data_IF_678164081249
#
_entry.id   IF_678164081249
#
_cell.length_a   1.000
_cell.length_b   1.000
_cell.length_c   1.000
_cell.angle_alpha   90.00
_cell.angle_beta   90.00
_cell.angle_gamma   90.00
#
_symmetry.space_group_name_H-M   'P 1'
#
loop_
_entity.id
_entity.type
_entity.pdbx_description
1 polymer ?
#
# COMPACT_ATOMS: atom_id res chain seq x y z
N UNK A 1 17.16 2.07 1.26
CA UNK A 1 16.82 0.42 2.29
C UNK A 1 17.56 -0.55 2.00
N UNK A 2 17.71 -1.33 1.02
CA UNK A 2 18.51 -2.58 0.46
C UNK A 2 20.06 -2.13 0.86
N UNK A 3 20.36 -0.95 0.55
CA UNK A 3 21.94 -1.02 0.51
C UNK A 3 22.22 0.11 2.30
N UNK A 4 22.08 0.91 2.45
CA UNK A 4 21.97 1.18 3.78
C UNK A 4 20.91 0.64 5.07
N UNK A 5 20.37 0.08 4.75
CA UNK A 5 19.50 -0.48 5.88
C UNK A 5 18.24 0.57 6.44
N UNK A 6 17.97 1.68 5.93
CA UNK A 6 17.52 2.96 6.38
C UNK A 6 16.22 3.06 4.92
N UNK A 7 15.11 3.81 5.33
CA UNK A 7 13.90 4.67 4.44
C UNK A 7 14.86 5.66 3.62
N UNK A 8 14.36 5.47 2.47
CA UNK A 8 14.59 7.00 1.82
C UNK A 8 14.29 8.24 2.64
N UNK A 9 15.25 9.15 2.82
CA UNK A 9 15.11 10.16 3.28
C UNK A 9 14.73 11.75 1.67
N UNK A 10 13.87 12.64 1.87
CA UNK A 10 13.67 13.51 1.00
C UNK A 10 13.81 14.70 1.70
N UNK A 11 13.46 15.66 0.80
CA UNK A 11 13.34 16.96 1.17
C UNK A 11 11.91 18.20 0.40
N UNK A 12 11.31 19.34 0.19
CA UNK A 12 10.69 19.73 0.65
C UNK A 12 9.39 19.16 0.91
N UNK A 13 8.08 20.01 0.52
CA UNK A 13 6.38 19.62 0.95
C UNK A 13 6.28 18.34 -0.32
N UNK A 14 5.39 17.75 -0.24
CA UNK A 14 4.53 16.75 -1.35
C UNK A 14 3.94 17.99 -2.11
N UNK A 15 4.17 18.28 -3.01
CA UNK A 15 3.23 19.47 -3.39
C UNK A 15 2.15 18.45 -5.40
N UNK A 16 2.82 17.39 -5.29
CA UNK A 16 1.72 15.97 -5.99
C UNK A 16 0.06 16.44 -5.80
N UNK A 17 -0.49 15.50 -6.73
CA UNK A 17 -2.21 15.71 -6.57
C UNK A 17 -2.27 14.63 -5.11
N UNK A 18 -3.65 15.18 -4.74
CA UNK A 18 -4.18 14.09 -4.05
C UNK A 18 -4.35 12.96 -4.60
N UNK A 19 -4.18 11.65 -3.86
CA UNK A 19 -4.77 10.44 -4.15
C UNK A 19 -6.01 10.20 -5.01
N UNK A 20 -6.68 11.30 -4.94
CA UNK A 20 -7.90 10.80 -5.07
C UNK A 20 -8.33 11.78 -6.83
N UNK A 21 -7.67 13.06 -6.54
CA UNK A 21 -7.51 13.76 -7.94
C UNK A 21 -6.40 13.59 -9.12
N UNK A 22 -5.54 12.68 -9.00
CA UNK A 22 -4.26 11.75 -9.84
C UNK A 22 -5.22 11.46 -10.77
N UNK A 23 -4.41 11.59 -12.04
CA UNK A 23 -4.76 11.29 -13.21
C UNK A 23 -4.27 9.66 -13.59
N UNK A 24 -3.42 9.37 -12.53
CA UNK A 24 -2.45 8.06 -13.00
C UNK A 24 -2.87 7.30 -12.18
N UNK A 25 -3.15 5.72 -12.30
CA UNK A 25 -3.83 5.09 -11.49
C UNK A 25 -2.63 4.92 -10.44
N UNK A 26 -3.96 4.67 -8.55
CA UNK A 26 -2.83 4.82 -7.60
C UNK A 26 -2.64 3.24 -6.71
N UNK A 27 -2.31 2.98 -6.19
CA UNK A 27 -2.22 2.17 -5.09
C UNK A 27 -3.21 2.48 -3.78
N UNK A 28 -3.91 1.51 -3.36
CA UNK A 28 -4.65 1.63 -2.35
C UNK A 28 -4.20 2.31 -0.86
N UNK A 29 -3.35 2.32 -0.96
CA UNK A 29 -2.30 2.15 0.18
C UNK A 29 -2.16 3.89 0.21
N UNK A 30 -2.09 4.25 -1.33
CA UNK A 30 -2.14 5.96 -0.56
C UNK A 30 -3.16 6.50 -0.23
N UNK A 31 -4.40 6.22 -0.72
CA UNK A 31 -5.35 6.80 -0.24
C UNK A 31 -5.64 6.93 1.25
N UNK A 32 -5.15 6.30 2.20
CA UNK A 32 -4.37 6.08 3.58
C UNK A 32 -3.81 7.21 4.24
N UNK A 33 -4.04 8.47 5.15
CA UNK A 33 -3.03 8.59 5.79
C UNK A 33 -2.43 9.02 6.73
N UNK A 34 -1.54 8.40 7.82
CA UNK A 34 -1.01 8.33 9.09
C UNK A 34 -1.40 9.52 9.98
N UNK A 35 -2.42 9.01 10.86
CA UNK A 35 -2.31 9.80 12.03
C UNK A 35 -1.08 10.13 12.54
N UNK A 36 -1.15 11.08 13.25
CA UNK A 36 -0.40 11.19 14.73
C UNK A 36 -0.51 11.61 15.79
N UNK A 37 -0.47 11.67 16.87
CA UNK A 37 -0.70 12.13 18.33
C UNK A 37 0.07 13.82 18.22
N UNK A 38 -1.15 14.84 18.48
CA UNK A 38 -0.60 16.28 18.44
C UNK A 38 -0.93 16.74 20.16
N UNK A 39 -0.38 16.89 20.92
CA UNK A 39 -0.16 17.34 22.20
C UNK A 39 -0.61 16.27 23.52
N UNK A 40 -1.50 15.31 23.45
CA UNK A 40 -1.86 14.45 23.88
C UNK A 40 -1.18 12.87 24.36
N UNK A 41 -0.18 12.61 24.12
CA UNK A 41 0.68 11.22 24.49
C UNK A 41 2.20 11.70 23.83
N UNK A 42 3.35 11.50 24.46
CA UNK A 42 4.50 11.36 24.37
C UNK A 42 5.07 10.29 23.72
N UNK A 43 5.89 10.12 22.84
CA UNK A 43 6.66 9.20 22.06
C UNK A 43 6.69 8.17 23.26
N UNK A 44 6.75 6.77 22.54
CA UNK A 44 7.48 5.94 23.28
C UNK A 44 7.95 5.14 22.40
N UNK A 45 8.98 3.93 23.10
CA UNK A 45 9.65 2.54 23.02
C UNK A 45 8.72 1.67 22.41
N UNK A 46 8.38 2.08 20.95
CA UNK A 46 7.80 0.28 20.74
C UNK A 46 8.13 -0.60 19.97
N UNK A 47 7.49 -2.26 20.11
CA UNK A 47 7.98 -3.18 20.22
C UNK A 47 7.19 -3.76 19.06
N UNK A 48 7.77 -4.82 17.95
CA UNK A 48 7.38 -5.23 17.24
C UNK A 48 7.12 -6.41 17.14
N UNK A 49 7.14 -7.46 18.20
CA UNK A 49 6.70 -8.68 19.04
C UNK A 49 5.46 -8.68 18.54
N UNK A 50 4.78 -10.02 17.32
CA UNK A 50 3.82 -9.88 16.88
C UNK A 50 3.25 -12.05 17.28
N UNK A 51 1.92 -11.85 17.74
CA UNK A 51 1.04 -12.93 17.95
C UNK A 51 0.92 -13.59 16.53
N UNK A 52 0.88 -14.56 16.02
CA UNK A 52 0.26 -15.11 14.76
C UNK A 52 -0.70 -16.57 15.31
N UNK A 53 -1.80 -15.53 15.32
CA UNK A 53 -3.42 -16.67 15.22
C UNK A 53 -3.72 -16.74 17.01
N UNK A 54 -4.43 -17.78 17.14
CA UNK A 54 -4.79 -17.55 18.68
C UNK A 54 -3.84 -17.49 19.98
N UNK A 55 -3.98 -16.95 20.75
CA UNK A 55 -2.86 -16.30 21.33
C UNK A 55 -1.88 -17.44 22.39
N UNK A 56 -1.41 -18.22 21.58
CA UNK A 56 -0.38 -19.23 22.54
C UNK A 56 0.97 -18.53 22.32
N UNK A 57 2.07 -18.69 23.50
CA UNK A 57 3.22 -18.05 23.75
C UNK A 57 4.02 -18.39 22.54
N UNK A 58 3.85 -19.61 21.79
CA UNK A 58 4.62 -20.18 21.37
C UNK A 58 5.04 -19.76 19.47
N UNK A 59 3.92 -18.48 19.28
CA UNK A 59 3.21 -17.74 18.01
C UNK A 59 4.13 -16.49 17.78
N UNK A 60 5.06 -16.71 18.11
CA UNK A 60 6.00 -14.65 18.15
C UNK A 60 6.54 -14.68 17.30
N UNK A 61 6.35 -13.96 16.29
CA UNK A 61 7.67 -13.70 15.09
C UNK A 61 7.95 -12.23 15.76
N UNK A 62 9.41 -12.18 15.19
CA UNK A 62 10.28 -11.17 15.70
C UNK A 62 9.56 -9.95 14.95
N UNK A 63 9.32 -10.25 13.70
CA UNK A 63 8.71 -9.47 12.63
C UNK A 63 7.72 -9.74 11.88
N UNK A 64 6.71 -8.72 11.86
CA UNK A 64 5.52 -8.67 10.78
C UNK A 64 5.49 -9.04 9.27
N UNK A 65 6.96 -9.02 8.83
CA UNK A 65 7.49 -9.00 7.87
C UNK A 65 7.85 -10.74 7.49
N UNK A 66 7.56 -11.08 6.40
CA UNK A 66 8.21 -12.98 5.98
C UNK A 66 9.40 -12.65 4.73
N UNK A 67 10.10 -13.36 4.91
CA UNK A 67 10.83 -13.53 3.50
C UNK A 67 9.68 -15.19 3.10
N UNK A 68 10.57 -15.02 1.54
CA UNK A 68 9.18 -16.14 0.89
C UNK A 68 10.11 -17.72 1.23
N UNK A 69 11.02 -17.48 2.06
CA UNK A 69 11.30 -19.09 2.45
C UNK A 69 10.28 -19.26 3.88
N UNK A 70 10.41 -18.01 4.58
CA UNK A 70 9.54 -18.19 5.78
C UNK A 70 8.27 -18.34 5.53
N UNK A 71 7.35 -17.64 4.26
CA UNK A 71 5.99 -17.58 3.95
C UNK A 71 5.28 -19.21 3.30
N UNK A 72 6.58 -19.58 2.46
CA UNK A 72 6.49 -21.41 2.21
C UNK A 72 6.20 -21.72 3.22
N UNK A 73 7.10 -22.07 4.81
CA UNK A 73 6.78 -22.87 5.70
C UNK A 73 5.91 -22.53 6.14
N UNK A 74 5.20 -21.07 6.26
CA UNK A 74 3.43 -21.19 6.81
C UNK A 74 2.92 -21.86 6.07
N UNK A 75 2.66 -21.74 4.89
CA UNK A 75 1.83 -22.92 3.99
C UNK A 75 2.30 -24.01 3.96
N UNK A 76 2.92 -24.81 4.73
CA UNK A 76 3.49 -26.29 4.61
C UNK A 76 3.47 -26.33 5.78
N UNK A 77 2.86 -25.43 7.00
CA UNK A 77 2.62 -25.83 8.29
C UNK A 77 2.11 -26.89 8.72
N UNK A 78 1.29 -27.46 8.12
CA UNK A 78 0.79 -28.73 8.53
C UNK A 78 1.16 -29.84 9.32
N UNK A 79 2.98 -29.88 8.11
CA UNK A 79 3.94 -30.52 7.78
C UNK A 79 4.91 -30.79 9.77
N UNK A 80 4.98 -30.05 10.09
CA UNK A 80 6.00 -29.65 11.23
C UNK A 80 4.69 -29.47 12.53
N UNK A 81 3.56 -28.92 12.11
CA UNK A 81 2.51 -29.07 13.12
C UNK A 81 1.04 -29.00 12.80
N UNK A 82 0.76 -30.16 13.06
CA UNK A 82 -0.28 -30.71 12.32
C UNK A 82 -1.73 -30.48 13.17
N UNK A 83 -1.56 -29.73 13.94
CA UNK A 83 -3.03 -28.53 15.03
C UNK A 83 -2.74 -27.67 14.04
N UNK A 84 -2.27 -27.01 12.94
CA UNK A 84 -2.09 -25.66 12.37
C UNK A 84 -2.16 -25.84 10.58
N UNK A 85 -3.17 -26.58 10.45
CA UNK A 85 -3.42 -26.15 8.53
C UNK A 85 -3.54 -24.88 8.56
N UNK A 86 -2.49 -24.60 7.34
CA UNK A 86 -2.82 -23.40 5.92
C UNK A 86 -3.45 -23.87 5.33
N UNK A 87 -4.08 -22.67 4.46
CA UNK A 87 -5.09 -22.78 3.00
C UNK A 87 -4.50 -21.46 2.41
N UNK A 88 -4.23 -21.22 1.29
CA UNK A 88 -3.60 -19.86 0.36
C UNK A 88 -5.20 -19.79 0.01
N UNK A 89 -5.90 -18.69 0.20
CA UNK A 89 -6.51 -18.06 -0.74
C UNK A 89 -6.18 -17.35 -2.10
N UNK A 90 -6.44 -17.51 -2.73
CA UNK A 90 -6.22 -16.73 -4.67
C UNK A 90 -7.23 -15.22 -4.22
N UNK A 91 -6.15 -13.99 -4.43
CA UNK A 91 -7.18 -12.72 -4.24
C UNK A 91 -7.05 -11.83 -5.66
N UNK A 92 -7.04 -13.21 -6.80
CA UNK A 92 -7.22 -12.38 -8.29
C UNK A 92 -8.19 -12.64 -8.68
N UNK A 93 -8.41 -12.18 -10.30
CA UNK A 93 -10.26 -12.42 -10.76
C UNK A 93 -9.58 -12.62 -12.54
N UNK A 94 -10.95 -12.87 -13.11
CA UNK A 94 -10.89 -12.95 -14.13
C UNK A 94 -10.72 -11.73 -15.07
N UNK A 95 -9.72 -11.87 -15.83
CA UNK A 95 -10.02 -10.24 -16.51
C UNK A 95 -11.08 -10.13 -17.51
N UNK A 96 -11.54 -11.35 -17.60
CA UNK A 96 -13.27 -11.19 -18.67
C UNK A 96 -14.09 -10.98 -18.01
N UNK A 97 -13.99 -10.84 -16.87
CA UNK A 97 -14.97 -10.59 -15.97
C UNK A 97 -15.58 -9.28 -15.79
N UNK A 98 -14.48 -8.28 -16.39
CA UNK A 98 -14.48 -6.78 -16.10
C UNK A 98 -14.46 -5.85 -14.74
N UNK A 99 -15.19 -4.64 -14.89
CA UNK A 99 -14.91 -3.96 -13.84
C UNK A 99 -16.08 -5.27 -12.70
N UNK A 100 -17.19 -5.76 -12.99
CA UNK A 100 -17.74 -6.58 -11.58
C UNK A 100 -17.23 -7.34 -11.36
N UNK A 101 -16.09 -8.01 -11.77
CA UNK A 101 -15.15 -8.95 -11.57
C UNK A 101 -14.39 -9.03 -9.94
N UNK A 102 -14.07 -7.32 -9.99
CA UNK A 102 -13.11 -7.03 -8.80
C UNK A 102 -14.28 -7.19 -7.10
N UNK A 103 -15.49 -6.98 -7.31
CA UNK A 103 -16.94 -7.13 -5.89
C UNK A 103 -17.02 -8.40 -6.10
N UNK A 104 -16.92 -9.17 -6.55
CA UNK A 104 -17.39 -10.10 -7.04
C UNK A 104 -15.91 -11.36 -6.12
N UNK A 105 -14.50 -10.63 -7.10
CA UNK A 105 -13.91 -11.48 -6.38
C UNK A 105 -13.26 -11.06 -4.65
N UNK A 106 -14.21 -9.83 -3.95
CA UNK A 106 -13.98 -9.82 -3.01
C UNK A 106 -14.85 -10.82 -2.24
N UNK A 107 -16.17 -10.43 -2.81
CA UNK A 107 -17.21 -11.02 -1.82
C UNK A 107 -16.70 -13.33 -2.14
N UNK A 108 -15.93 -13.18 -3.28
CA UNK A 108 -15.32 -14.67 -3.14
C UNK A 108 -14.58 -14.73 -2.34
N UNK A 109 -13.68 -14.23 -2.23
CA UNK A 109 -12.34 -14.76 -1.38
C UNK A 109 -12.90 -13.98 0.29
N UNK A 110 -13.70 -13.49 0.55
CA UNK A 110 -14.53 -13.19 2.10
C UNK A 110 -15.41 -14.78 2.48
N UNK A 111 -15.79 -15.24 1.24
CA UNK A 111 -16.67 -16.79 1.52
C UNK A 111 -15.75 -17.75 1.93
N UNK A 112 -14.76 -17.91 1.19
CA UNK A 112 -13.55 -18.92 0.68
C UNK A 112 -12.69 -18.44 2.38
N UNK A 113 -12.50 -17.43 3.07
CA UNK A 113 -12.09 -17.49 4.13
C UNK A 113 -13.39 -17.90 5.37
N UNK A 114 -14.05 -17.13 5.31
CA UNK A 114 -15.47 -18.24 6.21
C UNK A 114 -15.37 -19.88 6.16
N UNK A 115 -15.48 -20.35 4.80
CA UNK A 115 -15.31 -21.68 4.87
C UNK A 115 -14.54 -22.44 5.38
N UNK A 116 -12.80 -21.49 4.77
CA UNK A 116 -11.51 -22.34 5.76
C UNK A 116 -11.84 -22.20 6.96
N UNK A 117 -12.19 -21.73 7.51
CA UNK A 117 -12.31 -21.84 9.44
C UNK A 117 -13.56 -22.84 9.71
N UNK A 118 -14.48 -23.03 9.10
CA UNK A 118 -15.53 -23.82 8.85
C UNK A 118 -14.72 -24.91 9.00
N UNK A 119 -13.99 -25.46 8.19
CA UNK A 119 -12.86 -26.45 7.50
C UNK A 119 -12.07 -26.84 8.48
N UNK A 120 -11.80 -25.86 10.16
CA UNK A 120 -10.71 -26.10 10.37
C UNK A 120 -9.59 -25.82 10.31
N UNK A 121 -9.14 -24.78 9.41
CA UNK A 121 -8.04 -23.99 8.63
C UNK A 121 -7.58 -23.27 10.44
N UNK A 122 -6.36 -23.03 10.76
CA UNK A 122 -5.96 -21.96 11.62
C UNK A 122 -5.16 -20.89 11.01
N UNK A 123 -4.77 -21.09 9.86
CA UNK A 123 -4.09 -20.09 9.15
C UNK A 123 -4.62 -19.72 7.77
N UNK A 124 -4.94 -18.41 7.51
CA UNK A 124 -5.42 -18.19 5.57
C UNK A 124 -4.88 -17.02 5.18
N UNK A 125 -4.00 -17.68 3.97
CA UNK A 125 -3.12 -16.89 3.87
C UNK A 125 -3.26 -16.22 2.34
N UNK A 126 -3.90 -14.75 2.60
CA UNK A 126 -4.40 -13.96 0.80
C UNK A 126 -2.76 -13.79 -0.22
N UNK A 127 -3.20 -14.46 -1.10
CA UNK A 127 -1.96 -14.23 -2.15
C UNK A 127 -2.33 -13.55 -3.27
N UNK A 128 -1.32 -12.68 -4.08
CA UNK A 128 -1.66 -12.14 -5.29
C UNK A 128 -0.94 -12.75 -6.34
N UNK A 129 -0.45 -14.11 -6.19
CA UNK A 129 0.73 -15.40 -6.91
C UNK A 129 0.18 -15.29 -8.18
N UNK A 130 -1.09 -15.28 -8.46
CA UNK A 130 -1.96 -16.39 -9.44
C UNK A 130 -1.85 -15.04 -10.71
N UNK A 131 -1.34 -13.73 -10.46
CA UNK A 131 -1.18 -12.56 -11.44
C UNK A 131 -0.90 -13.29 -12.50
N UNK A 132 -1.71 -12.99 -13.81
CA UNK A 132 -1.01 -13.34 -15.20
C UNK A 132 -2.03 -12.70 -16.05
N UNK A 133 -1.55 -12.69 -17.64
CA UNK A 133 -1.47 -11.87 -18.66
C UNK A 133 -3.70 -11.94 -18.67
N UNK A 134 -4.30 -13.61 -18.04
CA UNK A 134 -5.17 -13.23 -17.88
C UNK A 134 -6.12 -12.85 -16.50
N UNK A 135 -5.29 -12.78 -15.62
CA UNK A 135 -6.02 -13.04 -14.23
C UNK A 135 -5.33 -11.46 -13.61
N UNK A 136 -6.13 -10.76 -13.17
CA UNK A 136 -5.84 -9.29 -12.76
C UNK A 136 -6.43 -9.32 -11.30
N UNK A 137 -5.46 -9.24 -10.54
CA UNK A 137 -5.38 -8.87 -8.74
C UNK A 137 -6.32 -8.24 -8.04
N UNK A 138 -6.97 -8.55 -6.88
CA UNK A 138 -7.43 -7.62 -6.29
C UNK A 138 -6.52 -6.76 -5.16
N UNK A 139 -6.86 -5.78 -4.49
CA UNK A 139 -6.17 -4.79 -3.88
C UNK A 139 -5.58 -5.79 -2.73
N UNK A 140 -4.96 -6.12 -2.50
CA UNK A 140 -4.29 -6.84 -1.08
C UNK A 140 -4.86 -6.17 0.08
N UNK A 141 -5.02 -5.29 -0.15
CA UNK A 141 -5.38 -4.25 1.28
C UNK A 141 -6.93 -4.41 1.55
N UNK A 142 -7.99 -4.72 0.19
CA UNK A 142 -8.80 -4.63 -0.04
C UNK A 142 -9.81 -5.96 0.46
N UNK A 143 -8.59 -7.23 0.14
CA UNK A 143 -8.95 -8.46 0.59
C UNK A 143 -8.93 -8.66 2.00
N UNK A 144 -7.37 -7.76 2.62
CA UNK A 144 -6.96 -7.91 4.10
C UNK A 144 -8.45 -7.40 4.31
N UNK A 145 -8.99 -5.87 4.17
CA UNK A 145 -9.39 -5.52 5.19
C UNK A 145 -11.34 -6.12 5.09
N UNK A 146 -11.52 -6.31 3.65
CA UNK A 146 -12.82 -7.40 3.72
C UNK A 146 -13.18 -8.67 4.57
N UNK A 147 -11.75 -9.12 4.56
CA UNK A 147 -12.43 -10.32 5.23
C UNK A 147 -11.92 -10.29 6.77
N UNK A 148 -11.45 -9.43 6.97
CA UNK A 148 -10.62 -8.74 8.32
C UNK A 148 -11.98 -8.72 8.84
N UNK A 149 -12.93 -7.45 8.74
CA UNK A 149 -14.04 -7.26 9.14
C UNK A 149 -14.98 -7.95 8.67
N UNK A 150 -15.45 -8.91 7.89
CA UNK A 150 -16.27 -10.00 7.66
C UNK A 150 -15.99 -11.22 8.77
N UNK A 151 -14.95 -11.44 9.04
CA UNK A 151 -14.60 -12.37 10.10
C UNK A 151 -15.16 -11.83 11.60
N UNK A 152 -14.77 -10.04 11.42
CA UNK A 152 -14.75 -9.78 12.50
C UNK A 152 -16.55 -9.79 13.07
N UNK A 153 -17.41 -9.59 12.37
CA UNK A 153 -18.89 -9.17 12.33
C UNK A 153 -18.95 -10.55 12.25
N UNK A 154 -18.84 -12.07 11.57
CA UNK A 154 -19.00 -13.70 12.08
C UNK A 154 -18.22 -14.04 14.02
N UNK A 155 -17.61 -13.09 14.33
CA UNK A 155 -17.02 -13.58 15.52
C UNK A 155 -15.78 -14.78 14.78
N UNK A 156 -15.40 -15.12 14.28
CA UNK A 156 -14.81 -15.84 13.78
C UNK A 156 -12.91 -15.01 13.98
N UNK A 157 -12.93 -13.96 13.55
CA UNK A 157 -11.47 -13.76 13.30
C UNK A 157 -10.46 -14.27 14.35
N UNK A 158 -10.67 -14.20 15.48
CA UNK A 158 -9.83 -14.80 16.96
C UNK A 158 -9.54 -16.03 16.50
N UNK A 159 -9.94 -16.85 16.09
CA UNK A 159 -9.76 -18.28 15.52
C UNK A 159 -8.89 -18.66 14.64
N UNK A 160 -8.30 -17.53 13.57
CA UNK A 160 -7.48 -17.86 13.01
C UNK A 160 -6.08 -17.00 12.69
N UNK A 161 -5.24 -17.22 12.13
CA UNK A 161 -4.47 -16.42 11.48
C UNK A 161 -4.14 -15.48 10.38
N UNK A 162 -4.09 -14.32 9.87
CA UNK A 162 -4.46 -13.78 8.73
C UNK A 162 -2.93 -13.30 8.17
N UNK A 163 -2.60 -13.64 6.54
CA UNK A 163 -1.09 -13.42 6.42
C UNK A 163 -1.66 -12.94 4.78
N UNK A 164 -0.54 -11.83 4.56
CA UNK A 164 -0.94 -11.81 2.92
C UNK A 164 0.63 -11.99 2.54
N UNK A 165 0.36 -12.52 0.95
CA UNK A 165 1.32 -12.56 0.47
C UNK A 165 1.18 -11.60 -1.14
N UNK A 166 1.88 -10.33 -1.02
CA UNK A 166 1.44 -9.19 -2.21
C UNK A 166 3.04 -8.94 -2.79
N UNK A 167 2.78 -8.51 -4.32
CA UNK A 167 3.06 -7.94 -5.34
C UNK A 167 3.43 -6.54 -5.25
N UNK A 168 2.58 -5.79 -4.45
CA UNK A 168 2.23 -4.51 -4.44
C UNK A 168 2.87 -3.60 -3.23
N UNK A 169 3.06 -4.47 -1.96
CA UNK A 169 4.02 -3.52 -0.94
C UNK A 169 5.14 -3.50 -0.72
N UNK A 170 5.38 -2.68 -0.77
CA UNK A 170 7.24 -2.23 -0.95
C UNK A 170 7.35 -0.93 -0.30
N UNK A 171 6.75 0.18 0.09
CA UNK A 171 7.10 1.02 0.94
C UNK A 171 6.70 0.67 2.92
N UNK A 172 7.07 1.31 3.71
CA UNK A 172 6.62 0.92 4.93
C UNK A 172 5.01 0.93 5.24
N UNK A 173 5.27 2.22 4.76
CA UNK A 173 3.61 2.91 4.83
C UNK A 173 2.68 1.65 4.20
N UNK A 174 2.65 0.80 2.81
CA UNK A 174 2.01 -0.02 2.48
C UNK A 174 1.84 -0.79 3.92
N UNK A 175 3.12 -1.45 4.59
CA UNK A 175 3.18 -2.31 5.25
C UNK A 175 2.15 -2.16 6.36
N UNK A 176 2.43 -0.55 7.25
CA UNK A 176 1.76 -0.25 7.82
C UNK A 176 0.15 -0.40 8.07
N UNK A 177 -0.22 -0.29 7.11
CA UNK A 177 -1.35 -0.13 6.69
C UNK A 177 -2.28 -1.53 6.26
N UNK A 178 -1.50 -2.26 5.80
CA UNK A 178 -1.94 -4.08 5.80
C UNK A 178 -1.71 -4.38 7.27
N UNK A 179 -1.53 -4.03 8.23
CA UNK A 179 -1.03 -4.52 9.92
C UNK A 179 -2.20 -4.07 10.44
N UNK A 180 -2.56 -2.96 9.58
CA UNK A 180 -3.23 -1.53 10.86
C UNK A 180 -4.85 -2.34 10.59
N UNK A 181 -5.12 -2.63 9.21
CA UNK A 181 -6.49 -3.37 8.73
C UNK A 181 -6.36 -4.85 8.79
N UNK A 182 -5.47 -5.07 10.29
CA UNK A 182 -5.66 -6.52 10.90
C UNK A 182 -5.28 -7.69 9.91
N UNK A 183 -4.09 -7.46 9.10
CA UNK A 183 -3.10 -9.01 8.61
C UNK A 183 -2.00 -8.91 9.50
N UNK A 184 -2.43 -10.07 10.52
CA UNK A 184 -0.79 -10.79 11.24
C UNK A 184 0.31 -10.79 10.74
N UNK A 185 0.79 -11.32 9.61
CA UNK A 185 2.50 -10.68 8.74
C UNK A 185 1.53 -10.40 7.54
N UNK A 186 3.22 -10.25 6.68
CA UNK A 186 3.25 -10.18 5.26
C UNK A 186 4.24 -10.24 4.46
N UNK A 187 4.52 -10.90 3.68
CA UNK A 187 5.06 -11.20 2.51
C UNK A 187 5.50 -10.60 1.55
N UNK A 188 6.10 -9.25 1.51
CA UNK A 188 6.34 -8.60 0.05
C UNK A 188 7.24 -9.33 -0.99
N UNK A 189 6.65 -10.38 -1.43
CA UNK A 189 6.96 -11.27 -2.31
C UNK A 189 7.99 -10.72 -3.82
N UNK A 190 7.46 -9.95 -4.36
CA UNK A 190 7.29 -9.41 -5.68
C UNK A 190 9.06 -8.07 -5.13
N UNK A 191 8.96 -8.05 -3.59
CA UNK A 191 9.78 -6.76 -3.38
C UNK A 191 11.21 -7.62 -2.88
N UNK A 192 11.01 -9.05 -2.51
CA UNK A 192 11.91 -10.03 -2.42
C UNK A 192 12.49 -10.07 -3.44
N UNK A 193 12.26 -10.71 -4.56
CA UNK A 193 12.64 -10.97 -5.82
C UNK A 193 13.28 -10.01 -6.73
N UNK A 194 12.91 -8.69 -6.21
CA UNK A 194 13.55 -7.40 -7.22
C UNK A 194 14.86 -7.39 -6.09
N UNK A 195 14.94 -7.94 -4.75
CA UNK A 195 16.11 -7.32 -4.08
C UNK A 195 16.98 -9.01 -4.49
N UNK A 196 16.51 -10.21 -5.11
CA UNK A 196 17.52 -10.85 -5.66
C UNK A 196 17.59 -10.39 -6.95
N UNK A 197 16.98 -9.98 -7.72
CA UNK A 197 17.63 -9.45 -9.31
C UNK A 197 18.72 -8.31 -8.55
N UNK A 198 18.62 -7.10 -7.85
CA UNK A 198 18.94 -6.27 -7.93
C UNK A 198 20.46 -7.13 -7.40
N UNK A 199 20.79 -7.83 -6.75
CA UNK A 199 22.04 -8.77 -6.04
C UNK A 199 22.61 -8.97 -7.12
N UNK A 200 21.61 -9.87 -8.19
CA UNK A 200 22.71 -10.58 -9.54
C UNK A 200 23.06 -10.14 -10.51
N UNK A 201 22.23 -9.01 -10.55
CA UNK A 201 22.86 -7.49 -11.88
C UNK A 201 23.71 -7.05 -11.10
N UNK A 202 24.66 -6.71 -9.68
CA UNK A 202 25.12 -6.04 -9.08
C UNK A 202 24.97 -5.02 -9.07
N UNK A 203 23.52 -3.95 -9.01
CA UNK A 203 23.24 -3.01 -9.22
C UNK A 203 23.87 -1.86 -7.78
N UNK A 204 24.12 -2.50 -6.79
CA UNK A 204 24.47 -1.68 -5.70
C UNK A 204 26.51 -1.71 -5.77
N UNK A 205 26.62 -0.61 -5.47
CA UNK A 205 27.97 -0.13 -5.36
C UNK A 205 28.65 -1.23 -4.45
N UNK A 206 28.03 -1.46 -3.17
CA UNK A 206 28.94 -2.33 -2.17
C UNK A 206 28.85 -3.75 -2.58
N UNK A 207 29.52 -4.69 -2.17
CA UNK A 207 29.44 -5.98 -2.44
C UNK A 207 28.61 -7.31 -1.22
N UNK A 208 27.51 -6.80 -1.29
CA UNK A 208 26.75 -7.47 -0.48
C UNK A 208 25.93 -8.55 -1.00
N UNK A 209 26.02 -9.46 -0.17
CA UNK A 209 25.30 -11.21 -0.56
C UNK A 209 23.44 -10.51 -0.56
N UNK A 210 22.88 -11.36 -1.39
CA UNK A 210 21.59 -11.61 -1.10
C UNK A 210 20.49 -10.94 -0.17
N UNK A 211 21.34 -12.35 1.17
CA UNK A 211 20.59 -12.35 2.31
C UNK A 211 21.08 -11.09 3.05
N UNK A 212 22.58 -10.23 3.21
CA UNK A 212 22.83 -9.07 4.28
C UNK A 212 21.60 -8.17 3.09
N UNK A 213 21.06 -7.84 1.78
CA UNK A 213 20.39 -6.85 1.24
C UNK A 213 18.45 -7.12 1.62
N UNK A 214 18.54 -8.88 2.01
CA UNK A 214 17.07 -8.89 2.45
C UNK A 214 17.11 -8.65 3.99
N UNK A 215 18.05 -8.53 4.76
CA UNK A 215 18.28 -8.45 6.26
C UNK A 215 17.94 -6.96 6.30
N UNK A 216 19.09 -6.14 5.35
CA UNK A 216 19.07 -4.67 5.46
C UNK A 216 17.42 -3.88 5.17
N UNK A 217 16.72 -4.57 4.18
CA UNK A 217 15.61 -4.25 3.56
C UNK A 217 14.16 -4.63 5.23
N UNK A 218 14.65 -6.17 5.02
CA UNK A 218 14.05 -5.66 6.56
C UNK A 218 13.71 -4.75 8.02
N UNK A 219 15.47 -4.69 7.85
CA UNK A 219 15.33 -4.08 9.36
C UNK A 219 14.98 -2.57 9.02
N UNK A 220 15.14 -2.33 7.66
CA UNK A 220 14.47 -0.99 7.48
C UNK A 220 13.33 -0.71 7.30
N UNK A 221 12.26 -1.95 7.44
CA UNK A 221 11.03 -1.46 6.96
C UNK A 221 10.44 -1.81 8.64
N UNK A 222 10.90 -2.91 9.38
CA UNK A 222 10.56 -2.48 10.93
C UNK A 222 11.12 -1.62 11.56
N UNK A 223 12.29 -0.81 11.46
CA UNK A 223 12.27 0.30 11.99
C UNK A 223 11.13 2.17 11.47
N UNK A 224 10.70 1.88 10.31
CA UNK A 224 9.68 2.21 9.78
C UNK A 224 8.79 2.35 10.66
N UNK A 225 8.34 0.99 10.43
CA UNK A 225 7.07 0.51 11.73
C UNK A 225 7.10 0.92 13.15
N UNK A 226 8.00 0.69 13.96
CA UNK A 226 8.45 1.49 14.74
C UNK A 226 8.38 2.45 15.00
N UNK A 227 8.89 3.73 13.57
CA UNK A 227 8.41 5.17 14.12
C UNK A 227 7.16 5.38 13.31
N UNK A 228 6.63 5.02 13.34
CA UNK A 228 5.02 5.37 12.58
C UNK A 228 4.48 4.94 13.71
N UNK A 229 4.60 3.85 14.51
CA UNK A 229 3.72 3.36 15.94
C UNK A 229 4.15 4.43 16.77
N UNK A 230 5.58 4.82 17.04
CA UNK A 230 5.36 6.33 17.93
C UNK A 230 4.89 7.43 17.82
N UNK A 231 4.69 8.01 16.25
CA UNK A 231 4.36 8.74 16.35
C UNK A 231 2.48 9.30 16.73
N UNK A 232 1.85 8.13 17.57
CA UNK A 232 1.06 7.55 17.92
C UNK A 232 0.65 7.21 19.50
N UNK A 233 2.09 7.48 20.15
CA UNK A 233 2.44 6.63 21.33
C UNK A 233 1.64 5.17 21.41
N UNK A 234 1.83 4.35 19.99
CA UNK A 234 1.74 2.88 20.39
C UNK A 234 3.03 2.53 20.55
N UNK A 235 2.87 1.43 21.96
CA UNK A 235 3.34 0.63 22.32
C UNK A 235 4.02 -0.65 21.69
N UNK A 236 2.69 -1.28 20.89
CA UNK A 236 3.11 -2.71 20.49
C UNK A 236 2.24 -2.81 19.41
N UNK A 237 2.90 -4.08 18.57
CA UNK A 237 2.55 -3.95 17.57
C UNK A 237 0.64 -4.55 17.44
N UNK A 238 0.71 -5.20 18.14
CA UNK A 238 -0.47 -6.22 18.39
C UNK A 238 -1.81 -4.57 18.88
N UNK A 239 -1.61 -3.86 19.76
CA UNK A 239 -1.95 -2.59 19.53
C UNK A 239 -2.49 -1.51 18.45
N UNK A 240 -1.72 -1.82 17.44
CA UNK A 240 -1.62 -1.60 16.41
C UNK A 240 -2.40 -1.95 15.48
N UNK A 241 -2.65 -3.32 15.32
CA UNK A 241 -3.48 -4.24 14.45
C UNK A 241 -4.98 -3.51 14.94
N UNK A 242 -5.88 -2.82 13.68
CA UNK A 242 -6.85 -2.90 13.98
C UNK A 242 -7.34 -1.16 14.06
N UNK A 243 -6.16 -0.78 14.46
CA UNK A 243 -6.09 0.91 14.61
C UNK A 243 -6.11 1.68 12.97
N UNK A 244 -7.41 2.32 12.97
CA UNK A 244 -7.98 2.90 11.89
C UNK A 244 -7.15 4.07 11.38
N UNK A 245 -7.38 4.45 10.23
CA UNK A 245 -6.83 4.95 9.15
C UNK A 245 -7.64 6.18 7.97
N UNK A 246 -8.16 7.32 7.93
CA UNK A 246 -8.45 8.08 6.94
C UNK A 246 -8.41 7.22 5.77
N UNK A 247 -10.02 7.06 4.77
CA UNK A 247 -10.31 6.32 4.02
C UNK A 247 -11.74 6.54 3.10
N UNK A 248 -12.01 6.25 1.89
CA UNK A 248 -13.02 6.67 1.41
C UNK A 248 -14.35 6.40 1.53
N UNK A 249 -14.73 6.21 -0.02
CA UNK A 249 -16.38 6.43 -0.44
C UNK A 249 -17.15 4.94 0.71
N UNK A 250 -18.34 5.55 1.54
CA UNK A 250 -19.18 5.13 2.07
C UNK A 250 -18.88 3.42 2.32
N UNK A 251 -19.78 3.02 0.36
CA UNK A 251 -19.61 2.08 0.18
C UNK A 251 -18.65 1.22 0.84
N UNK A 252 -17.08 1.29 0.52
CA UNK A 252 -16.11 0.91 0.44
C UNK A 252 -15.37 0.64 1.73
N UNK A 253 -15.80 1.62 2.82
CA UNK A 253 -15.57 1.91 4.01
C UNK A 253 -16.31 0.93 5.10
N UNK A 254 -17.61 0.69 4.50
CA UNK A 254 -18.66 0.10 5.33
C UNK A 254 -18.56 -1.42 4.95
N UNK A 255 -17.42 -1.79 4.05
CA UNK A 255 -17.76 -3.20 3.36
C UNK A 255 -16.13 -3.91 4.13
N UNK A 256 -14.88 -2.78 3.68
CA UNK A 256 -13.38 -3.04 3.81
C UNK A 256 -13.00 -2.43 4.92
N UNK A 257 -13.38 -1.47 5.29
CA UNK A 257 -12.63 -0.66 6.29
C UNK A 257 -13.62 -0.18 7.48
N UNK A 258 -14.43 -0.50 7.73
CA UNK A 258 -15.26 -0.36 9.02
C UNK A 258 -14.84 0.78 9.74
N UNK A 259 -15.51 1.85 10.45
CA UNK A 259 -14.90 2.70 11.16
C UNK A 259 -14.10 3.66 11.05
N UNK A 260 -13.29 3.52 10.04
CA UNK A 260 -12.57 4.18 9.35
C UNK A 260 -13.32 6.12 8.61
N UNK A 261 -12.98 6.94 9.31
CA UNK A 261 -13.63 8.18 9.07
C UNK A 261 -13.30 8.76 7.66
N UNK A 262 -14.22 8.85 6.53
CA UNK A 262 -14.40 9.60 5.64
C UNK A 262 -14.97 11.04 5.48
N UNK A 263 -14.25 11.84 5.51
CA UNK A 263 -15.08 13.20 5.40
C UNK A 263 -15.37 14.01 3.87
N UNK A 264 -14.93 13.30 2.72
CA UNK A 264 -14.90 13.47 1.52
C UNK A 264 -14.95 12.01 0.06
N UNK A 265 -15.98 11.93 0.09
CA UNK A 265 -16.31 10.86 -0.49
C UNK A 265 -15.43 11.07 -1.98
N UNK A 266 -15.22 9.63 -2.12
CA UNK A 266 -13.94 9.15 -3.31
C UNK A 266 -14.27 8.13 -4.31
N UNK A 267 -13.04 7.66 -4.24
CA UNK A 267 -13.85 6.20 -5.27
C UNK A 267 -14.54 5.24 -5.04
N UNK A 268 -15.07 4.83 -5.95
CA UNK A 268 -16.08 3.23 -5.45
C UNK A 268 -15.20 2.18 -6.31
N UNK A 269 -15.81 1.66 -5.92
CA UNK A 269 -15.23 -0.27 -6.42
C UNK A 269 -15.12 0.09 -7.97
N UNK A 270 -15.85 0.08 -9.15
CA UNK A 270 -15.50 0.58 -10.40
C UNK A 270 -13.98 1.37 -10.76
N UNK A 271 -13.91 2.63 -9.67
CA UNK A 271 -12.84 3.33 -10.05
C UNK A 271 -11.49 2.62 -9.10
N UNK A 272 -11.84 2.11 -8.49
CA UNK A 272 -10.85 1.16 -8.11
C UNK A 272 -10.09 0.05 -9.27
N UNK A 273 -11.44 -0.65 -9.69
CA UNK A 273 -11.27 -1.84 -10.34
C UNK A 273 -10.77 -1.27 -11.59
N UNK A 274 -10.92 -0.02 -12.20
CA UNK A 274 -10.41 0.55 -13.32
C UNK A 274 -8.83 0.55 -13.25
N UNK A 275 -8.57 1.22 -11.91
CA UNK A 275 -7.31 1.33 -11.45
C UNK A 275 -6.74 -0.06 -11.77
N UNK A 276 -7.10 -1.16 -11.13
CA UNK A 276 -6.06 -2.58 -11.55
C UNK A 276 -6.26 -2.92 -12.23
N UNK A 277 -7.29 -2.72 -13.61
CA UNK A 277 -6.94 -2.73 -15.23
C UNK A 277 -6.27 -1.79 -15.59
N UNK A 278 -6.15 -1.04 -15.42
CA UNK A 278 -4.84 0.19 -16.08
C UNK A 278 -3.64 -0.27 -15.37
N UNK A 279 -3.66 -1.00 -14.31
CA UNK A 279 -2.10 -1.64 -13.71
C UNK A 279 -1.77 -2.27 -14.42
N UNK A 280 -2.83 -3.81 -14.95
CA UNK A 280 -2.59 -4.55 -15.07
C UNK A 280 -2.56 -4.75 -16.82
N UNK A 281 -2.80 -4.00 -17.49
CA UNK A 281 -3.08 -3.46 -19.01
C UNK A 281 -1.48 -2.85 -18.95
N UNK A 282 -0.83 -2.41 -18.59
CA UNK A 282 0.67 -1.60 -18.03
C UNK A 282 1.66 -2.87 -17.98
N UNK A 283 1.17 -3.99 -17.51
CA UNK A 283 1.97 -4.86 -17.40
C UNK A 283 1.73 -6.34 -18.21
N UNK A 284 0.81 -6.56 -19.11
CA UNK A 284 0.15 -7.06 -19.90
C UNK A 284 -0.76 -6.27 -21.31
N UNK A 285 0.21 -5.92 -21.69
CA UNK A 285 -0.56 -4.37 -23.13
C UNK A 285 -1.43 -5.46 -23.79
N UNK A 286 -2.68 -4.86 -24.61
CA UNK A 286 -3.70 -5.88 -25.20
C UNK A 286 -3.13 -5.41 -26.86
N UNK A 287 -1.84 -4.21 -27.07
CA UNK A 287 -1.49 -4.16 -28.47
C UNK A 287 0.27 -3.99 -27.61
N UNK A 288 0.71 -4.60 -29.22
CA UNK A 288 2.41 -4.22 -28.67
C UNK A 288 2.49 -3.06 -29.03
N UNK A 289 3.46 -2.10 -28.06
CA UNK A 289 3.98 -0.57 -28.24
C UNK A 289 5.06 -1.07 -28.11
N UNK A 290 6.06 0.13 -28.84
CA UNK A 290 7.36 0.26 -28.83
C UNK A 290 7.72 0.69 -27.41
N UNK A 291 7.89 0.35 -26.46
CA UNK A 291 8.17 1.22 -25.05
C UNK A 291 10.17 1.04 -24.81
N UNK A 292 10.31 2.05 -24.23
CA UNK A 292 11.75 1.71 -23.75
C UNK A 292 11.62 0.86 -22.89
N UNK A 293 12.75 0.15 -22.74
CA UNK A 293 12.68 -1.13 -21.65
C UNK A 293 12.78 -0.40 -19.96
N UNK A 294 11.98 -0.81 -19.31
CA UNK A 294 11.73 0.01 -17.75
C UNK A 294 10.53 -0.15 -17.25
N UNK A 295 10.93 0.46 -16.14
CA UNK A 295 9.21 1.42 -15.57
C UNK A 295 9.33 2.68 -16.08
N UNK A 296 7.93 3.24 -16.19
CA UNK A 296 8.05 4.38 -16.28
C UNK A 296 8.37 5.15 -15.06
N UNK A 297 8.73 6.75 -15.62
CA UNK A 297 9.39 7.29 -14.40
C UNK A 297 7.91 8.11 -13.98
N UNK A 298 6.90 8.24 -13.07
CA UNK A 298 6.06 8.08 -13.37
C UNK A 298 5.83 9.95 -12.30
N UNK A 299 7.05 10.30 -12.11
CA UNK A 299 7.21 11.84 -11.29
C UNK A 299 6.46 12.07 -10.36
N UNK A 300 6.01 11.01 -9.42
CA UNK A 300 5.39 11.22 -7.90
C UNK A 300 5.87 11.67 -7.08
N UNK A 301 7.68 11.64 -7.06
CA UNK A 301 8.23 12.64 -5.84
C UNK A 301 9.02 13.58 -6.52
N UNK A 302 8.70 13.67 -7.49
CA UNK A 302 9.80 14.69 -8.03
C UNK A 302 9.25 15.50 -9.82
N UNK A 303 8.99 16.52 -9.75
CA UNK A 303 8.51 17.03 -11.32
C UNK A 303 8.99 16.26 -12.58
N UNK A 304 8.79 16.11 -13.10
CA UNK A 304 9.14 15.55 -14.98
C UNK A 304 8.49 16.15 -15.71
N UNK A 305 9.15 15.83 -16.88
CA UNK A 305 8.15 16.34 -17.99
C UNK A 305 6.98 15.06 -18.65
N UNK A 306 6.28 15.54 -18.44
CA UNK A 306 4.98 14.57 -18.56
C UNK A 306 4.32 13.41 -17.93
N UNK A 307 5.69 13.98 -16.25
CA UNK A 307 5.17 13.40 -15.18
C UNK A 307 3.26 13.54 -14.29
N UNK A 308 3.17 13.48 -13.23
CA UNK A 308 2.22 13.75 -12.52
C UNK A 308 2.55 15.50 -12.28
N UNK A 309 1.51 16.14 -12.33
CA UNK A 309 1.48 17.41 -11.79
C UNK A 309 1.99 17.93 -10.58
N UNK A 310 3.04 19.08 -10.62
CA UNK A 310 3.08 19.35 -9.50
C UNK A 310 3.00 21.05 -9.06
N UNK A 311 2.55 21.69 -8.13
CA UNK A 311 2.53 22.67 -7.45
C UNK A 311 3.64 23.66 -7.83
N UNK A 312 4.92 23.12 -7.86
CA UNK A 312 5.89 23.60 -8.23
C UNK A 312 6.83 23.32 -9.54
N UNK A 313 6.13 24.01 -10.40
CA UNK A 313 6.63 23.05 -12.05
C UNK A 313 7.35 24.39 -12.52
N UNK A 314 8.48 23.72 -13.18
CA UNK A 314 9.66 24.65 -13.79
C UNK A 314 9.33 25.84 -14.22
N UNK A 315 7.89 26.23 -15.13
CA UNK A 315 7.71 26.69 -15.43
C UNK A 315 7.30 28.19 -14.83
N UNK A 316 6.56 27.66 -13.67
CA UNK A 316 5.73 28.83 -13.04
C UNK A 316 7.24 29.05 -11.86
N UNK A 317 8.14 28.59 -11.73
CA UNK A 317 9.33 29.04 -10.65
C UNK A 317 9.94 30.19 -11.65
N UNK A 318 9.96 29.88 -12.89
CA UNK A 318 10.85 30.74 -13.65
C UNK A 318 9.96 31.72 -14.26
N UNK A 319 8.78 31.81 -14.07
CA UNK A 319 7.85 33.06 -14.41
C UNK A 319 7.97 33.88 -13.02
N UNK A 320 8.19 33.32 -11.71
CA UNK A 320 8.12 33.89 -10.59
C UNK A 320 9.03 34.54 -10.06
N UNK A 321 10.77 33.76 -10.56
CA UNK A 321 11.79 34.53 -10.22
C UNK A 321 12.29 35.68 -11.30
N UNK A 322 11.74 35.59 -12.41
CA UNK A 322 11.60 36.75 -13.59
C UNK A 322 10.23 38.04 -12.52
N UNK A 323 9.20 37.73 -12.40
CA UNK A 323 8.99 38.96 -11.57
C UNK A 323 9.19 39.29 -10.44
N UNK A 324 10.05 38.33 -10.10
CA UNK A 324 10.61 39.30 -8.55
C UNK A 324 12.00 40.18 -8.83
N UNK A 325 12.83 39.80 -9.38
CA UNK A 325 14.13 39.99 -10.38
C UNK A 325 13.71 41.04 -10.70
N UNK A 326 13.31 41.29 -12.06
CA UNK A 326 12.85 42.38 -12.98
C UNK A 326 12.04 43.16 -12.25
N UNK A 327 11.01 42.68 -11.77
CA UNK A 327 9.99 43.57 -11.42
C UNK A 327 8.49 43.43 -12.65
N UNK A 328 8.75 42.25 -13.66
CA UNK A 328 7.54 41.67 -14.40
C UNK A 328 6.57 41.64 -14.14
N UNK A 329 5.26 42.82 -13.91
CA UNK A 329 4.09 42.27 -13.90
C UNK A 329 3.26 40.98 -15.07
N UNK A 330 4.01 41.26 -15.84
CA UNK A 330 3.28 40.28 -16.87
C UNK A 330 3.52 39.33 -17.02
N UNK A 331 5.79 38.64 -15.81
CA UNK A 331 5.62 37.43 -15.93
C UNK A 331 5.09 36.85 -14.46
N UNK A 332 4.47 37.87 -13.59
CA UNK A 332 3.94 37.53 -12.13
C UNK A 332 2.06 37.05 -12.83
N UNK A 333 1.37 37.44 -14.00
CA UNK A 333 0.38 37.41 -14.16
C UNK A 333 0.26 35.67 -14.66
N UNK A 334 1.75 35.54 -15.51
CA UNK A 334 1.58 34.01 -16.04
C UNK A 334 1.74 33.09 -14.94
N UNK A 335 3.04 33.60 -13.93
CA UNK A 335 2.79 32.53 -12.95
C UNK A 335 1.68 32.62 -11.91
N UNK A 336 0.99 33.71 -11.96
CA UNK A 336 -0.05 33.27 -10.96
C UNK A 336 -1.88 32.70 -12.40
N UNK A 337 -1.74 32.57 -12.68
CA UNK A 337 -2.46 31.81 -13.80
C UNK A 337 -1.87 30.43 -14.00
N UNK A 338 -0.76 29.83 -13.62
CA UNK A 338 -0.27 28.49 -13.62
C UNK A 338 -0.35 28.10 -12.43
N UNK A 339 0.11 29.06 -11.61
CA UNK A 339 -0.70 28.20 -9.75
C UNK A 339 -1.66 28.07 -9.89
N UNK A 340 -2.63 28.94 -10.30
CA UNK A 340 -4.05 28.77 -10.35
C UNK A 340 -4.35 26.98 -10.82
N UNK A 341 -3.99 26.85 -11.97
CA UNK A 341 -4.50 26.02 -13.30
C UNK A 341 -3.89 24.61 -12.33
N UNK A 342 -2.91 24.75 -11.61
CA UNK A 342 -1.98 23.57 -10.81
C UNK A 342 -2.40 23.17 -9.50
N UNK A 343 -3.18 24.31 -9.17
CA UNK A 343 -4.27 24.56 -7.54
C UNK A 343 -5.35 24.00 -7.97
N UNK A 344 -6.30 24.10 -9.20
CA UNK A 344 -7.38 23.05 -9.65
C UNK A 344 -7.09 21.48 -9.93
N UNK A 345 -5.96 21.02 -10.14
CA UNK A 345 -5.58 19.80 -10.73
C UNK A 345 -5.15 19.12 -9.17
N UNK A 346 -4.67 19.63 -8.28
CA UNK A 346 -3.88 19.32 -7.08
C UNK A 346 -4.42 18.99 -6.10
N UNK A 347 -5.44 19.94 -5.69
CA UNK A 347 -5.88 20.59 -3.95
C UNK A 347 -7.65 20.42 -4.09
N UNK A 348 -7.91 20.10 -2.91
CA UNK A 348 -9.68 20.16 -2.69
C UNK A 348 -10.07 22.02 -2.82
N UNK A 349 -9.16 22.75 -2.80
CA UNK A 349 -9.33 24.15 -2.76
C UNK A 349 -9.75 24.87 -4.14
N UNK A 350 -8.68 23.94 -5.02
CA UNK A 350 -8.64 23.83 -6.27
C UNK A 350 -10.28 23.64 -6.81
N UNK A 351 -11.19 22.88 -6.51
CA UNK A 351 -12.37 22.24 -6.89
C UNK A 351 -13.39 24.03 -6.42
N UNK A 352 -12.97 24.40 -5.94
CA UNK A 352 -14.22 25.74 -5.47
C UNK A 352 -13.78 26.88 -6.30
N UNK A 353 -15.05 27.37 -6.62
CA UNK A 353 -15.16 28.37 -7.13
C UNK A 353 -15.90 29.98 -6.83
N UNK A 354 -15.50 31.21 -7.07
CA UNK A 354 -15.73 32.42 -6.05
C UNK A 354 -17.31 32.44 -6.93
N UNK A 355 -18.43 32.86 -6.25
CA UNK A 355 -19.69 33.44 -7.28
C UNK A 355 -19.69 35.08 -6.60
N UNK A 356 -19.58 36.02 -7.33
CA UNK A 356 -19.39 37.18 -7.31
C UNK A 356 -20.84 37.44 -7.66
#
# INVERSE_FOLDING_TARGET
>A
MVENGKEALGSMGNDAPLTAMATQPRLMHEYFRQLFAQVTNPPIDPSLETYVGPKVPQNLLPSPILTIEEMNAMKNLKHAYPAWPSVTIDITFLKEEGLPGYQLALQRVCSEAEQAIEDGMKVIILSDRATGPTRVPLSALMACGGVHHHLVLQKMRAKVALMVETRKAREVHHLCVLIGYGTDTVCPWLMMETIRKIGRENLIKSSMTVDELTTHYRHSIDHGILKVMSKMGISTLQSYKGAQILGRHSEVVEQCFIGTASRVQGATFDLLALDAFKLHERGWPMRETILPPGMPESGEYHWQDRGEAHINDSAGIANLQDAVREKNQTAYNAYALNANEQTKSIHLHGLLDFRY
#
